data_IF_118687493810
#
_entry.id   IF_118687493810
#
_cell.length_a   1.000
_cell.length_b   1.000
_cell.length_c   1.000
_cell.angle_alpha   90.00
_cell.angle_beta   90.00
_cell.angle_gamma   90.00
#
_symmetry.space_group_name_H-M   'P 1'
#
loop_
_entity.id
_entity.type
_entity.pdbx_description
1 polymer ?
#
# COMPACT_ATOMS: atom_id res chain seq x y z
N UNK A 1 0.92 -18.40 40.14
CA UNK A 1 -0.19 -17.70 39.87
C UNK A 1 -0.69 -18.14 38.88
N UNK A 2 -2.49 -18.88 39.01
CA UNK A 2 -2.99 -19.48 37.77
C UNK A 2 -2.97 -18.66 36.85
N UNK A 3 -2.65 -19.06 35.36
CA UNK A 3 -3.06 -18.49 33.59
C UNK A 3 -4.22 -18.28 33.73
N UNK A 4 -4.62 -17.36 33.77
CA UNK A 4 -5.91 -16.43 33.35
C UNK A 4 -5.84 -16.39 31.88
N UNK A 5 -7.04 -17.94 31.36
CA UNK A 5 -7.06 -17.95 29.98
C UNK A 5 -8.91 -17.23 29.59
N UNK A 6 -8.42 -16.18 28.45
CA UNK A 6 -9.68 -15.78 28.40
C UNK A 6 -10.86 -16.55 27.63
N UNK A 7 -10.61 -17.54 27.06
CA UNK A 7 -11.26 -18.44 26.59
C UNK A 7 -12.03 -19.33 27.46
N UNK A 8 -11.25 -19.34 28.70
CA UNK A 8 -11.95 -20.32 29.88
C UNK A 8 -12.71 -19.46 30.96
N UNK A 9 -12.91 -18.29 30.49
CA UNK A 9 -13.79 -17.53 31.53
C UNK A 9 -15.11 -18.09 31.97
N UNK A 10 -16.07 -19.03 30.70
CA UNK A 10 -17.68 -19.36 30.93
C UNK A 10 -17.15 -20.36 31.94
N UNK A 11 -15.84 -21.43 31.77
CA UNK A 11 -15.64 -22.83 32.75
C UNK A 11 -15.39 -22.08 34.18
N UNK A 12 -14.76 -21.04 34.34
CA UNK A 12 -14.68 -20.43 35.79
C UNK A 12 -15.54 -19.71 36.54
N UNK A 13 -15.89 -19.48 35.53
CA UNK A 13 -17.67 -18.65 36.07
C UNK A 13 -18.27 -19.89 36.67
N UNK A 14 -18.07 -21.16 35.89
CA UNK A 14 -19.48 -22.37 36.47
C UNK A 14 -18.90 -23.20 36.96
N UNK A 15 -17.74 -23.00 37.43
CA UNK A 15 -16.77 -23.57 38.81
C UNK A 15 -17.06 -22.62 39.94
N UNK A 16 -16.97 -21.37 39.91
CA UNK A 16 -17.81 -20.28 40.90
C UNK A 16 -18.94 -20.31 41.12
N UNK A 17 -19.65 -20.55 40.50
CA UNK A 17 -21.69 -20.97 40.62
C UNK A 17 -21.57 -22.62 41.43
N UNK A 18 -20.67 -23.48 40.68
CA UNK A 18 -20.88 -24.41 41.61
C UNK A 18 -20.55 -24.73 43.09
N UNK A 19 -19.44 -23.85 42.94
CA UNK A 19 -18.69 -23.97 44.25
C UNK A 19 -19.27 -22.84 45.37
N UNK A 20 -20.94 -22.44 44.82
CA UNK A 20 -21.86 -21.39 45.66
C UNK A 20 -21.05 -19.84 46.11
N UNK A 21 -19.94 -19.29 45.32
CA UNK A 21 -19.23 -18.50 45.41
C UNK A 21 -19.50 -17.83 44.69
N UNK A 22 -20.21 -17.84 43.37
CA UNK A 22 -21.26 -17.17 42.88
C UNK A 22 -22.61 -17.39 43.37
N UNK A 23 -23.52 -16.31 43.89
CA UNK A 23 -24.94 -16.96 44.17
C UNK A 23 -25.32 -16.62 42.65
N UNK A 24 -25.37 -15.74 41.99
CA UNK A 24 -26.34 -15.49 40.53
C UNK A 24 -25.27 -15.46 39.32
N UNK A 25 -25.99 -16.29 38.57
CA UNK A 25 -24.92 -16.20 37.63
C UNK A 25 -24.83 -14.93 36.60
N UNK A 26 -24.14 -14.54 36.28
CA UNK A 26 -24.03 -12.92 35.33
C UNK A 26 -24.66 -13.29 34.54
N UNK A 27 -25.18 -11.59 34.00
CA UNK A 27 -25.98 -11.31 32.63
C UNK A 27 -25.82 -11.85 31.03
N UNK A 28 -24.74 -12.20 31.25
CA UNK A 28 -23.30 -12.50 30.22
C UNK A 28 -23.03 -14.13 29.73
N UNK A 29 -23.14 -14.70 30.71
CA UNK A 29 -23.00 -16.14 30.92
C UNK A 29 -23.74 -16.72 29.93
N UNK A 30 -24.98 -16.67 30.07
CA UNK A 30 -26.19 -17.97 29.45
C UNK A 30 -25.51 -17.45 27.71
N UNK A 31 -25.19 -16.32 26.98
CA UNK A 31 -25.07 -15.95 26.24
C UNK A 31 -23.89 -16.69 25.38
N UNK A 32 -22.92 -16.84 26.01
CA UNK A 32 -21.25 -17.15 26.19
C UNK A 32 -21.53 -18.49 25.99
N UNK A 33 -22.27 -19.60 27.01
CA UNK A 33 -22.71 -21.15 26.78
C UNK A 33 -23.24 -21.43 25.99
N UNK A 34 -24.53 -20.42 25.32
CA UNK A 34 -24.69 -20.64 23.74
C UNK A 34 -23.83 -20.78 22.74
N UNK A 35 -23.41 -19.30 22.75
CA UNK A 35 -22.16 -19.04 21.75
C UNK A 35 -20.27 -19.47 22.12
N UNK A 36 -19.97 -20.42 22.33
CA UNK A 36 -18.74 -20.84 23.15
C UNK A 36 -17.84 -19.93 22.24
N UNK A 37 -17.04 -19.29 22.72
CA UNK A 37 -15.65 -18.49 21.73
C UNK A 37 -14.79 -19.37 21.48
N UNK A 38 -14.35 -19.52 20.17
CA UNK A 38 -13.67 -20.72 19.14
C UNK A 38 -12.19 -20.45 19.70
N UNK A 39 -11.99 -21.38 20.07
CA UNK A 39 -10.05 -22.00 20.21
C UNK A 39 -9.32 -22.00 19.40
N UNK A 40 -8.32 -20.87 19.52
CA UNK A 40 -7.51 -20.69 18.42
C UNK A 40 -6.71 -22.34 18.31
N UNK A 41 -6.67 -22.82 16.64
CA UNK A 41 -6.22 -23.85 16.39
C UNK A 41 -4.46 -23.58 16.56
N UNK A 42 -3.69 -24.95 16.86
CA UNK A 42 -2.24 -25.15 16.76
C UNK A 42 -2.19 -24.37 15.16
N UNK A 43 -1.10 -23.70 15.03
CA UNK A 43 -0.58 -23.53 13.72
C UNK A 43 -0.25 -24.98 13.09
N UNK A 44 -1.21 -24.39 11.86
CA UNK A 44 -0.58 -25.76 10.59
C UNK A 44 -0.10 -24.99 9.76
N UNK A 45 0.53 -25.85 8.41
CA UNK A 45 0.97 -25.21 7.55
C UNK A 45 -0.18 -25.55 6.67
N UNK A 46 -0.40 -24.12 5.75
CA UNK A 46 -1.83 -23.97 4.56
C UNK A 46 -1.23 -24.31 3.57
N UNK A 47 -2.28 -26.02 3.09
CA UNK A 47 -1.98 -26.44 1.67
C UNK A 47 -2.85 -25.02 0.70
N UNK A 48 -1.88 -24.49 -0.54
CA UNK A 48 -2.43 -23.93 -1.40
C UNK A 48 -2.01 -24.38 -2.34
N UNK A 49 -3.19 -24.39 -3.19
CA UNK A 49 -3.51 -25.36 -4.90
C UNK A 49 -1.88 -25.00 -5.62
N UNK A 50 -1.40 -25.60 -5.97
CA UNK A 50 -0.30 -25.06 -6.98
C UNK A 50 -0.50 -23.54 -8.36
N UNK A 51 -1.74 -24.15 -8.74
CA UNK A 51 -2.20 -22.64 -9.73
C UNK A 51 -1.96 -21.13 -9.14
N UNK A 52 -2.24 -20.86 -8.09
CA UNK A 52 -1.90 -19.81 -6.94
C UNK A 52 -0.74 -19.53 -6.66
N UNK A 53 0.42 -20.56 -6.85
CA UNK A 53 1.98 -20.64 -6.28
C UNK A 53 2.74 -19.70 -7.66
N UNK A 54 3.45 -19.09 -7.42
CA UNK A 54 4.40 -18.02 -8.14
C UNK A 54 4.99 -19.70 -8.18
N UNK A 55 5.47 -19.49 -9.98
CA UNK A 55 6.60 -21.11 -10.95
C UNK A 55 8.02 -21.11 -9.80
N UNK A 56 8.30 -20.50 -8.96
CA UNK A 56 9.65 -20.20 -8.28
C UNK A 56 8.91 -21.66 -7.11
N UNK A 57 8.14 -21.17 -6.54
CA UNK A 57 7.58 -22.00 -5.45
C UNK A 57 6.75 -23.42 -5.58
N UNK A 58 6.61 -23.35 -6.82
CA UNK A 58 6.07 -24.61 -7.48
C UNK A 58 6.77 -25.42 -7.18
N UNK A 59 8.48 -25.65 -7.86
CA UNK A 59 9.17 -25.98 -8.29
C UNK A 59 9.88 -26.98 -6.29
N UNK A 60 9.29 -25.95 -5.47
CA UNK A 60 9.79 -27.00 -3.89
C UNK A 60 8.80 -27.77 -3.70
N UNK A 61 7.52 -28.25 -4.19
CA UNK A 61 7.24 -29.10 -3.76
C UNK A 61 7.34 -30.18 -4.44
N UNK A 62 7.96 -30.47 -5.32
CA UNK A 62 8.46 -31.79 -6.20
C UNK A 62 9.50 -32.16 -5.13
N UNK A 63 10.33 -31.28 -4.58
CA UNK A 63 11.09 -32.21 -3.12
C UNK A 63 9.96 -32.49 -2.16
N UNK A 64 8.94 -33.60 -2.11
CA UNK A 64 8.46 -34.35 -1.63
C UNK A 64 9.08 -34.42 0.00
N UNK A 65 8.60 -34.01 1.21
CA UNK A 65 8.96 -34.03 2.27
C UNK A 65 9.25 -35.25 2.63
N UNK A 66 11.14 -35.87 2.43
CA UNK A 66 11.25 -37.20 2.45
C UNK A 66 10.42 -38.01 3.60
N UNK A 67 9.79 -38.93 3.65
CA UNK A 67 8.94 -39.85 4.17
C UNK A 67 9.96 -40.10 5.84
N UNK A 68 9.64 -39.65 6.53
CA UNK A 68 10.21 -39.82 7.80
C UNK A 68 10.34 -41.49 7.98
N UNK A 69 11.19 -42.17 7.44
CA UNK A 69 11.14 -43.46 7.90
C UNK A 69 11.64 -44.18 6.80
N UNK A 70 12.24 -43.68 5.85
CA UNK A 70 12.55 -44.73 4.60
C UNK A 70 14.32 -44.39 4.29
N UNK A 71 15.02 -43.91 5.13
CA UNK A 71 16.47 -44.49 4.73
C UNK A 71 17.38 -45.30 6.25
N UNK A 72 16.83 -45.95 6.75
CA UNK A 72 17.12 -47.31 7.84
C UNK A 72 17.05 -48.93 7.47
N UNK A 73 18.17 -48.66 5.81
CA UNK A 73 18.78 -49.49 5.88
C UNK A 73 19.78 -49.78 4.94
N UNK A 74 20.97 -49.04 5.53
CA UNK A 74 22.23 -49.09 5.24
C UNK A 74 23.01 -48.56 6.16
N UNK A 75 23.87 -49.64 7.31
CA UNK A 75 24.48 -50.04 8.57
C UNK A 75 25.81 -49.56 7.41
N UNK A 76 26.77 -48.30 8.09
CA UNK A 76 27.80 -48.18 7.69
C UNK A 76 28.26 -48.39 9.16
N UNK A 77 28.61 -49.03 9.57
CA UNK A 77 29.63 -48.77 11.21
C UNK A 77 31.23 -48.04 10.92
N UNK A 78 30.92 -47.62 11.48
CA UNK A 78 32.49 -46.57 11.66
C UNK A 78 32.27 -46.23 13.03
N UNK A 79 33.29 -46.36 13.91
CA UNK A 79 33.64 -46.06 15.02
C UNK A 79 34.03 -44.17 15.42
N UNK A 80 33.14 -43.30 14.70
CA UNK A 80 33.17 -42.43 15.01
C UNK A 80 31.97 -41.93 15.15
N UNK A 81 30.74 -41.69 15.98
CA UNK A 81 29.67 -41.37 16.15
C UNK A 81 29.09 -40.17 15.66
N UNK A 82 28.51 -40.27 14.61
CA UNK A 82 27.60 -38.91 14.16
C UNK A 82 26.98 -38.23 14.77
N UNK A 83 27.74 -37.24 14.92
CA UNK A 83 27.07 -35.63 15.28
C UNK A 83 25.64 -35.43 15.21
N UNK A 84 25.01 -35.61 16.66
CA UNK A 84 23.14 -35.19 16.57
C UNK A 84 23.63 -33.97 16.30
N UNK A 85 24.25 -33.07 16.49
CA UNK A 85 24.46 -31.43 16.45
C UNK A 85 23.28 -31.19 14.47
N UNK A 86 24.00 -32.52 14.01
CA UNK A 86 23.43 -32.49 12.38
C UNK A 86 21.83 -33.22 11.80
N UNK A 87 21.48 -33.75 13.14
CA UNK A 87 19.98 -34.63 13.32
C UNK A 87 18.62 -33.24 13.61
N UNK A 88 19.36 -32.38 14.39
CA UNK A 88 18.54 -31.13 15.02
C UNK A 88 18.51 -30.19 13.94
N UNK A 89 19.43 -29.79 12.76
CA UNK A 89 19.06 -28.63 11.53
C UNK A 89 18.44 -29.74 10.16
N UNK A 90 18.91 -31.10 10.63
CA UNK A 90 17.96 -31.94 9.43
C UNK A 90 16.51 -31.70 9.85
N UNK A 91 16.37 -31.65 11.43
CA UNK A 91 14.92 -31.74 11.41
C UNK A 91 14.29 -30.27 11.44
N UNK A 92 14.68 -29.46 11.44
CA UNK A 92 14.63 -27.72 11.04
C UNK A 92 14.10 -27.37 10.08
N UNK A 93 15.05 -28.11 8.91
CA UNK A 93 15.06 -28.52 7.11
C UNK A 93 13.24 -29.04 7.02
N UNK A 94 13.19 -30.06 7.94
CA UNK A 94 12.15 -30.87 7.10
C UNK A 94 10.47 -30.46 7.92
N UNK A 95 10.89 -29.47 8.86
CA UNK A 95 9.67 -29.17 9.04
C UNK A 95 9.21 -28.21 8.63
N UNK A 96 7.66 -27.88 7.76
CA UNK A 96 7.26 -27.21 6.21
C UNK A 96 7.29 -25.51 7.11
N UNK A 97 7.89 -24.54 6.47
CA UNK A 97 7.28 -22.65 6.80
C UNK A 97 6.25 -22.95 7.54
N UNK A 98 5.81 -22.03 8.40
CA UNK A 98 4.29 -21.83 9.13
C UNK A 98 4.10 -20.11 8.85
N UNK A 99 5.12 -19.42 7.94
CA UNK A 99 5.05 -18.42 7.35
C UNK A 99 3.64 -18.31 6.66
N UNK A 100 2.96 -17.48 6.60
CA UNK A 100 2.21 -17.15 5.29
C UNK A 100 2.32 -17.05 4.15
N UNK A 101 2.19 -17.96 2.92
CA UNK A 101 2.38 -17.87 1.63
C UNK A 101 1.98 -16.23 1.32
N UNK A 102 3.09 -16.11 0.09
CA UNK A 102 2.86 -14.54 -0.69
C UNK A 102 1.72 -14.79 -1.86
N UNK A 103 1.09 -14.32 -1.80
CA UNK A 103 -0.20 -13.91 -2.75
C UNK A 103 0.43 -13.31 -3.96
N UNK A 104 0.73 -13.90 -5.12
CA UNK A 104 1.09 -13.75 -6.34
C UNK A 104 0.07 -13.92 -7.66
N UNK A 105 -0.09 -12.40 -8.33
CA UNK A 105 -0.82 -12.59 -9.54
C UNK A 105 -0.22 -12.64 -10.97
N UNK A 106 -0.98 -12.96 -12.07
CA UNK A 106 0.08 -13.02 -13.32
C UNK A 106 -0.21 -11.51 -13.82
N UNK A 107 -0.98 -10.80 -13.41
CA UNK A 107 -1.51 -9.59 -13.50
C UNK A 107 -0.50 -8.63 -12.98
N UNK A 108 0.12 -8.78 -11.66
CA UNK A 108 1.38 -8.06 -11.42
C UNK A 108 2.15 -7.88 -12.17
N UNK A 109 2.68 -9.39 -12.92
CA UNK A 109 3.85 -9.31 -13.95
C UNK A 109 3.55 -8.00 -15.25
N UNK A 110 2.45 -8.37 -15.61
CA UNK A 110 1.99 -7.15 -16.55
C UNK A 110 2.27 -6.06 -16.50
N UNK A 111 1.61 -5.40 -14.94
CA UNK A 111 1.50 -4.03 -14.30
C UNK A 111 3.17 -3.59 -14.39
N UNK A 112 4.09 -4.81 -13.90
CA UNK A 112 5.05 -4.19 -13.71
C UNK A 112 5.79 -3.69 -15.13
N UNK A 113 5.74 -4.83 -15.93
CA UNK A 113 6.69 -4.83 -17.60
C UNK A 113 5.34 -3.08 -18.10
N UNK A 114 4.44 -2.98 -17.70
CA UNK A 114 3.71 -1.82 -18.51
C UNK A 114 4.55 -0.48 -17.98
N UNK A 115 4.36 -0.14 -16.59
CA UNK A 115 4.71 0.56 -15.71
C UNK A 115 6.44 1.12 -15.83
N UNK A 116 7.07 0.12 -16.30
CA UNK A 116 8.34 0.04 -16.75
C UNK A 116 8.90 0.57 -18.06
N UNK A 117 7.95 0.34 -18.86
CA UNK A 117 7.87 0.63 -20.18
C UNK A 117 7.19 2.12 -20.30
N UNK A 118 6.53 2.65 -19.49
CA UNK A 118 5.56 3.96 -19.40
C UNK A 118 5.37 4.39 -18.29
N UNK A 119 6.38 5.09 -18.00
CA UNK A 119 6.70 5.99 -16.20
C UNK A 119 5.49 7.06 -16.39
N UNK A 120 5.17 7.65 -17.23
CA UNK A 120 4.51 9.02 -17.34
C UNK A 120 2.72 8.44 -17.38
N UNK A 121 2.34 6.86 -17.26
CA UNK A 121 1.11 6.83 -17.25
C UNK A 121 1.37 6.34 -15.51
N UNK A 122 2.40 6.27 -14.50
CA UNK A 122 1.86 6.51 -12.91
C UNK A 122 1.80 8.15 -12.56
N UNK A 123 1.95 8.79 -13.67
CA UNK A 123 1.45 10.53 -13.03
C UNK A 123 0.33 10.30 -13.13
N UNK A 124 -0.50 9.28 -13.75
CA UNK A 124 -2.14 9.79 -13.82
C UNK A 124 -2.78 9.32 -12.61
N UNK A 125 -3.30 10.71 -11.78
CA UNK A 125 -3.89 10.54 -10.92
C UNK A 125 -5.20 9.02 -11.04
N UNK A 126 -4.83 8.22 -10.15
CA UNK A 126 -6.09 7.55 -9.59
C UNK A 126 -6.39 6.89 -8.34
N UNK A 127 -7.61 7.26 -8.69
CA UNK A 127 -8.80 6.97 -7.17
C UNK A 127 -8.53 5.35 -6.40
N UNK A 128 -7.69 5.17 -5.37
CA UNK A 128 -8.07 3.87 -4.69
C UNK A 128 -9.07 3.79 -3.67
N UNK A 129 -10.22 5.03 -3.49
CA UNK A 129 -11.41 4.79 -2.48
C UNK A 129 -12.13 3.31 -3.79
N UNK A 130 -12.44 2.38 -3.03
CA UNK A 130 -13.39 1.69 -3.75
C UNK A 130 -14.93 2.15 -3.14
N UNK A 131 -16.18 2.67 -4.19
CA UNK A 131 -16.72 3.35 -4.07
C UNK A 131 -18.26 2.21 -3.87
N UNK A 132 -17.77 0.82 -4.30
CA UNK A 132 -18.92 -0.19 -4.07
C UNK A 132 -18.95 -0.99 -2.65
N UNK A 133 -20.13 -1.42 -1.81
CA UNK A 133 -20.06 -1.79 -0.24
C UNK A 133 -19.14 -3.64 -0.85
N UNK A 134 -19.73 -3.67 -2.25
CA UNK A 134 -19.34 -5.29 -2.93
C UNK A 134 -18.01 -5.09 -3.66
N UNK A 135 -16.87 -5.57 -3.44
CA UNK A 135 -15.40 -5.35 -3.80
C UNK A 135 -15.77 -7.09 -5.36
N UNK A 136 -15.53 -6.56 -6.10
CA UNK A 136 -15.45 -7.90 -7.50
C UNK A 136 -16.24 -8.33 -8.12
N UNK A 137 -17.40 -7.07 -8.10
CA UNK A 137 -18.79 -7.46 -9.22
C UNK A 137 -18.81 -6.82 -9.89
N UNK A 138 -18.30 -6.13 -10.14
CA UNK A 138 -18.06 -4.82 -11.48
C UNK A 138 -17.06 -5.65 -12.65
N UNK A 139 -18.05 -6.03 -13.64
CA UNK A 139 -17.06 -6.41 -14.66
C UNK A 139 -17.90 -5.29 -15.33
N UNK A 140 -16.69 -4.48 -15.79
CA UNK A 140 -16.60 -3.23 -16.51
C UNK A 140 -16.46 -3.94 -18.03
N UNK A 141 -16.50 -4.83 -18.31
CA UNK A 141 -16.31 -5.22 -19.55
C UNK A 141 -17.69 -5.36 -20.33
N UNK A 142 -18.07 -4.16 -21.43
CA UNK A 142 -19.38 -4.07 -22.00
C UNK A 142 -18.52 -5.05 -23.50
N UNK A 143 -19.01 -6.48 -23.27
CA UNK A 143 -18.88 -7.36 -24.76
C UNK A 143 -17.91 -8.44 -24.61
N UNK A 144 -16.99 -8.47 -25.71
CA UNK A 144 -15.62 -8.88 -25.44
C UNK A 144 -14.55 -9.04 -25.05
N UNK A 145 -14.32 -9.39 -23.84
CA UNK A 145 -12.92 -9.03 -23.45
C UNK A 145 -11.61 -9.50 -23.80
N UNK A 146 -11.53 -9.72 -25.20
CA UNK A 146 -10.45 -9.15 -25.98
C UNK A 146 -9.85 -8.15 -26.72
N UNK A 147 -11.11 -7.34 -26.35
CA UNK A 147 -10.52 -6.29 -27.43
C UNK A 147 -10.81 -4.91 -26.36
N UNK A 148 -9.72 -4.13 -26.25
CA UNK A 148 -9.84 -2.72 -25.44
C UNK A 148 -11.21 -1.73 -25.68
N UNK A 149 -10.91 -1.88 -26.65
CA UNK A 149 -12.72 -1.00 -26.85
C UNK A 149 -13.81 -1.72 -25.89
N UNK A 150 -13.79 -2.37 -25.48
CA UNK A 150 -15.33 -2.93 -24.83
C UNK A 150 -15.37 -2.79 -23.38
N UNK A 151 -13.96 -2.35 -22.64
CA UNK A 151 -13.76 -1.80 -21.18
C UNK A 151 -14.27 -0.27 -21.43
N UNK A 152 -14.49 0.47 -22.33
CA UNK A 152 -14.85 1.92 -22.80
C UNK A 152 -14.30 2.71 -23.34
N UNK A 153 -14.68 3.99 -23.63
CA UNK A 153 -14.00 4.67 -24.61
C UNK A 153 -12.30 5.05 -24.11
N UNK A 154 -12.54 5.28 -22.92
CA UNK A 154 -11.28 5.56 -22.06
C UNK A 154 -10.55 4.53 -21.40
N UNK A 155 -9.84 3.47 -21.76
CA UNK A 155 -9.39 2.89 -20.78
C UNK A 155 -8.27 3.02 -19.55
N UNK A 156 -8.53 2.35 -18.66
CA UNK A 156 -7.59 2.30 -17.47
C UNK A 156 -6.22 1.77 -17.65
N UNK A 157 -5.63 1.68 -16.92
CA UNK A 157 -4.32 0.76 -17.02
C UNK A 157 -5.09 -0.68 -16.80
N UNK A 158 -5.57 -0.55 -15.66
CA UNK A 158 -6.29 -2.06 -15.19
C UNK A 158 -7.18 -2.74 -16.67
N UNK A 159 -7.51 -1.88 -16.71
CA UNK A 159 -8.75 -2.43 -18.35
C UNK A 159 -7.82 -3.24 -19.34
N UNK A 160 -6.61 -2.75 -19.35
CA UNK A 160 -5.64 -2.81 -20.32
C UNK A 160 -5.23 -4.33 -20.02
N UNK A 161 -4.53 -4.60 -18.46
CA UNK A 161 -4.13 -5.72 -17.80
C UNK A 161 -4.94 -6.63 -18.04
N UNK A 162 -6.57 -6.48 -17.94
CA UNK A 162 -7.56 -7.00 -17.77
C UNK A 162 -7.73 -7.89 -18.77
N UNK A 163 -7.52 -6.61 -20.03
CA UNK A 163 -7.58 -7.25 -21.26
C UNK A 163 -6.21 -7.84 -21.83
N UNK A 164 -5.12 -7.73 -21.52
CA UNK A 164 -3.97 -8.63 -21.76
C UNK A 164 -4.25 -10.27 -21.35
N UNK A 165 -4.93 -10.36 -20.10
CA UNK A 165 -4.75 -11.43 -19.84
C UNK A 165 -6.24 -12.01 -20.21
N UNK A 166 -7.20 -11.40 -20.64
CA UNK A 166 -8.34 -12.06 -20.90
C UNK A 166 -7.88 -12.52 -22.82
N UNK A 167 -7.13 -11.51 -23.37
CA UNK A 167 -6.28 -12.23 -24.86
C UNK A 167 -5.96 -13.58 -24.47
N UNK A 168 -4.79 -13.58 -23.30
CA UNK A 168 -4.35 -14.81 -23.19
C UNK A 168 -5.01 -16.02 -22.96
N UNK A 169 -5.82 -16.00 -21.87
CA UNK A 169 -6.38 -17.19 -21.64
C UNK A 169 -7.44 -17.74 -22.22
N UNK A 170 -7.76 -16.84 -23.36
CA UNK A 170 -9.32 -17.35 -23.93
C UNK A 170 -8.76 -16.97 -25.54
N UNK A 171 -7.70 -16.29 -25.96
CA UNK A 171 -7.20 -16.21 -27.61
C UNK A 171 -5.82 -17.11 -27.83
N UNK A 172 -5.78 -18.10 -26.65
CA UNK A 172 -4.63 -19.17 -26.65
C UNK A 172 -2.90 -18.58 -27.11
N UNK A 173 -3.19 -16.80 -27.26
CA UNK A 173 -1.66 -16.02 -27.74
C UNK A 173 -1.12 -16.33 -26.61
N UNK A 174 0.49 -16.70 -26.75
CA UNK A 174 1.56 -15.99 -25.85
C UNK A 174 1.20 -14.47 -24.87
N UNK A 175 1.15 -14.81 -23.66
CA UNK A 175 1.77 -13.44 -22.51
C UNK A 175 1.90 -12.02 -23.69
N UNK A 176 3.63 -12.03 -24.20
CA UNK A 176 3.94 -11.49 -24.73
C UNK A 176 3.06 -10.88 -25.86
N UNK A 177 2.95 -12.04 -26.87
CA UNK A 177 1.76 -11.63 -27.94
C UNK A 177 0.53 -10.82 -27.75
N UNK A 178 -0.10 -11.09 -26.75
CA UNK A 178 -0.94 -10.67 -26.10
C UNK A 178 -0.68 -9.38 -25.60
N UNK A 179 0.41 -8.86 -24.92
CA UNK A 179 0.84 -7.72 -24.29
C UNK A 179 0.65 -6.29 -25.61
N UNK A 180 1.68 -7.10 -26.68
CA UNK A 180 1.81 -5.65 -27.69
C UNK A 180 0.55 -5.84 -28.25
N UNK A 181 -0.09 -6.76 -28.95
CA UNK A 181 -1.52 -6.48 -29.64
C UNK A 181 -2.64 -5.43 -28.56
N UNK A 182 -2.76 -5.63 -27.48
CA UNK A 182 -3.52 -4.84 -26.87
C UNK A 182 -2.49 -3.52 -26.19
N UNK A 183 -1.22 -3.54 -26.55
CA UNK A 183 -0.67 -2.15 -26.03
C UNK A 183 -0.56 -1.27 -27.15
N UNK A 184 -0.70 -1.87 -28.84
CA UNK A 184 -1.02 -1.38 -29.80
C UNK A 184 -2.98 -1.04 -30.10
N UNK A 185 -3.52 -1.25 -29.61
CA UNK A 185 -5.43 -1.04 -28.94
C UNK A 185 -5.08 0.07 -28.33
N UNK A 186 -4.39 0.16 -27.05
CA UNK A 186 -4.16 0.92 -26.25
C UNK A 186 -3.82 2.20 -26.76
N UNK A 187 -2.51 2.40 -27.22
CA UNK A 187 -2.01 3.79 -27.40
C UNK A 187 -3.17 4.56 -28.76
N UNK A 188 -3.88 3.63 -29.83
CA UNK A 188 -4.58 4.00 -30.64
C UNK A 188 -6.13 4.59 -29.29
N UNK A 189 -6.12 4.03 -28.28
CA UNK A 189 -7.32 4.53 -28.22
C UNK A 189 -7.02 6.03 -27.61
N UNK A 190 -5.56 5.89 -26.39
CA UNK A 190 -5.00 7.20 -25.62
C UNK A 190 -4.72 8.05 -26.98
N UNK A 191 -4.61 7.93 -28.22
CA UNK A 191 -4.39 9.09 -29.27
C UNK A 191 -5.68 9.62 -29.44
N UNK A 192 -6.63 8.72 -29.85
CA UNK A 192 -7.69 9.39 -30.41
C UNK A 192 -8.61 9.74 -29.07
N UNK A 193 -8.18 10.00 -27.77
CA UNK A 193 -8.77 10.72 -26.87
C UNK A 193 -8.03 11.72 -26.57
N UNK A 194 -6.51 12.34 -27.16
CA UNK A 194 -5.70 13.48 -26.92
C UNK A 194 -6.59 14.32 -27.89
N UNK A 195 -6.50 13.60 -29.65
CA UNK A 195 -7.01 14.17 -30.32
C UNK A 195 -8.75 15.11 -29.59
N UNK A 196 -9.53 13.94 -29.68
CA UNK A 196 -10.80 14.24 -29.06
C UNK A 196 -10.60 15.88 -28.24
N UNK A 197 -10.22 15.71 -27.39
CA UNK A 197 -9.78 16.60 -26.25
C UNK A 197 -9.26 17.80 -27.04
N UNK A 198 -8.28 18.02 -27.97
CA UNK A 198 -7.92 19.03 -28.60
C UNK A 198 -8.84 19.40 -29.04
N UNK A 199 -9.53 18.96 -30.39
CA UNK A 199 -10.24 19.12 -31.17
C UNK A 199 -11.74 20.00 -30.73
N UNK A 200 -11.89 18.99 -28.74
CA UNK A 200 -12.85 20.43 -28.19
C UNK A 200 -12.68 21.26 -28.21
N UNK A 201 -11.74 21.76 -27.28
CA UNK A 201 -10.74 23.00 -26.96
C UNK A 201 -10.55 23.98 -28.29
N UNK A 202 -10.10 23.54 -29.38
CA UNK A 202 -10.22 24.32 -30.41
C UNK A 202 -11.75 24.63 -30.82
N UNK A 203 -12.89 24.31 -31.22
CA UNK A 203 -14.10 24.31 -31.12
C UNK A 203 -14.57 25.33 -30.28
N UNK A 204 -14.59 25.24 -28.61
CA UNK A 204 -15.29 25.79 -27.85
C UNK A 204 -14.57 27.08 -28.41
N UNK A 205 -13.09 27.42 -28.58
CA UNK A 205 -12.59 28.54 -28.42
C UNK A 205 -13.24 29.05 -30.12
N UNK A 206 -13.45 28.57 -31.21
CA UNK A 206 -13.87 29.04 -32.05
C UNK A 206 -15.44 29.35 -32.07
N UNK A 207 -16.30 28.98 -31.36
CA UNK A 207 -17.49 29.21 -30.64
C UNK A 207 -17.64 30.36 -29.39
N UNK A 208 -16.23 31.29 -28.92
CA UNK A 208 -16.12 31.99 -28.54
C UNK A 208 -15.90 31.56 -26.61
N UNK A 209 -16.16 30.74 -26.90
CA UNK A 209 -15.82 30.18 -25.48
C UNK A 209 -14.65 30.39 -24.81
N UNK A 210 -14.66 31.32 -23.25
CA UNK A 210 -13.29 31.95 -22.70
C UNK A 210 -13.09 30.21 -21.78
N UNK A 211 -12.27 29.36 -21.63
CA UNK A 211 -11.83 28.71 -20.88
C UNK A 211 -10.68 29.12 -19.53
N UNK A 212 -10.56 30.41 -19.42
CA UNK A 212 -10.27 31.14 -18.39
C UNK A 212 -8.40 30.51 -18.51
N UNK A 213 -7.78 30.56 -17.13
CA UNK A 213 -6.00 30.35 -17.16
C UNK A 213 -5.89 29.07 -17.80
N UNK A 214 -5.17 29.20 -18.66
CA UNK A 214 -4.25 27.69 -19.08
C UNK A 214 -3.78 26.58 -17.55
N UNK A 215 -3.22 25.68 -17.60
CA UNK A 215 -2.58 25.07 -16.42
C UNK A 215 -1.10 25.84 -16.76
N UNK A 216 -0.56 25.81 -18.52
CA UNK A 216 1.08 26.40 -17.83
C UNK A 216 1.07 27.87 -17.37
N UNK A 217 -0.20 28.44 -17.76
CA UNK A 217 -0.33 29.46 -16.82
C UNK A 217 -0.38 29.56 -15.38
N UNK A 218 -1.25 28.75 -15.14
CA UNK A 218 -1.45 28.48 -13.40
C UNK A 218 -0.11 28.15 -12.73
N UNK A 219 0.71 27.54 -13.71
CA UNK A 219 2.05 26.78 -13.13
C UNK A 219 3.31 27.86 -13.22
N UNK A 220 3.07 28.54 -14.10
CA UNK A 220 3.97 29.93 -14.12
C UNK A 220 3.81 31.22 -12.67
N UNK A 221 2.70 31.03 -12.21
CA UNK A 221 1.59 31.62 -11.68
C UNK A 221 2.22 31.29 -9.90
N UNK A 222 2.29 30.13 -10.32
CA UNK A 222 2.83 29.32 -8.73
C UNK A 222 4.74 29.40 -8.88
N UNK A 223 4.94 29.22 -9.97
CA UNK A 223 6.66 29.59 -10.01
C UNK A 223 6.88 30.68 -9.56
N UNK A 224 6.24 31.80 -10.25
CA UNK A 224 6.28 33.23 -9.72
C UNK A 224 6.85 33.25 -8.23
N UNK A 225 5.25 32.77 -7.56
CA UNK A 225 5.11 33.23 -5.97
C UNK A 225 6.20 32.33 -5.21
N UNK A 226 7.01 31.35 -5.85
CA UNK A 226 7.68 30.77 -5.09
C UNK A 226 9.26 31.15 -5.77
N UNK A 227 9.30 31.77 -6.58
CA UNK A 227 10.70 32.45 -6.88
C UNK A 227 10.34 34.31 -6.19
N UNK A 228 9.72 34.61 -5.80
CA UNK A 228 9.48 35.69 -4.83
C UNK A 228 9.40 35.06 -3.07
N UNK A 229 9.42 33.92 -2.92
CA UNK A 229 9.37 33.23 -1.71
C UNK A 229 10.25 33.12 -1.53
N UNK A 230 11.23 32.84 -2.52
CA UNK A 230 12.82 32.50 -2.18
C UNK A 230 14.02 33.76 -2.55
N UNK A 231 13.29 34.81 -3.50
CA UNK A 231 13.98 36.02 -3.21
C UNK A 231 13.81 36.53 -2.06
N UNK A 232 12.45 36.64 -1.23
CA UNK A 232 12.55 37.05 0.49
C UNK A 232 13.30 36.56 1.05
N UNK A 233 13.60 34.81 1.06
CA UNK A 233 14.54 34.13 2.10
C UNK A 233 16.03 34.31 1.57
N UNK A 234 16.18 35.17 0.23
CA UNK A 234 17.42 34.90 -0.26
C UNK A 234 17.74 36.52 0.48
N UNK A 235 17.15 37.61 0.57
CA UNK A 235 17.06 38.68 1.27
C UNK A 235 17.17 38.84 2.67
N UNK A 236 16.44 37.84 3.09
CA UNK A 236 16.72 37.61 4.49
C UNK A 236 17.91 36.93 5.10
N UNK A 237 18.57 35.73 4.23
CA UNK A 237 19.49 35.00 4.36
C UNK A 237 20.84 35.60 4.12
N UNK A 238 20.94 36.91 3.35
CA UNK A 238 22.29 37.51 2.82
C UNK A 238 22.03 38.60 4.05
N UNK A 239 21.21 38.62 5.02
CA UNK A 239 21.53 39.81 6.39
C UNK A 239 21.37 38.38 7.45
N UNK A 240 21.88 37.13 7.31
CA UNK A 240 21.70 36.15 8.84
C UNK A 240 23.30 35.85 9.28
N UNK A 241 24.34 37.06 9.34
CA UNK A 241 25.04 37.78 10.20
C UNK A 241 24.55 37.23 11.90
N UNK A 242 23.35 37.90 11.91
CA UNK A 242 22.44 37.65 13.16
C UNK A 242 21.00 37.80 13.16
N UNK A 243 20.10 36.82 12.90
CA UNK A 243 18.70 36.62 12.70
C UNK A 243 17.84 35.58 13.04
N UNK A 244 18.31 34.71 14.29
CA UNK A 244 17.42 33.93 14.74
C UNK A 244 16.45 33.81 15.66
N UNK A 245 15.54 35.32 15.02
CA UNK A 245 14.38 35.76 16.23
C UNK A 245 13.68 36.06 14.94
N UNK A 246 13.16 35.87 14.06
CA UNK A 246 12.49 36.14 12.59
C UNK A 246 11.65 35.49 12.41
N UNK A 247 11.43 34.03 11.93
CA UNK A 247 10.79 32.83 11.57
C UNK A 247 9.29 32.60 12.28
N UNK A 248 9.50 33.09 13.29
CA UNK A 248 8.16 32.26 14.14
C UNK A 248 6.72 33.37 13.52
N UNK A 249 6.83 34.89 13.29
CA UNK A 249 6.06 35.39 12.58
C UNK A 249 5.22 35.26 11.75
N UNK A 250 6.14 34.01 10.44
CA UNK A 250 5.32 34.01 9.09
C UNK A 250 4.42 32.74 8.97
N UNK A 251 4.76 31.79 10.50
CA UNK A 251 3.75 31.04 9.98
C UNK A 251 2.44 31.11 10.75
N UNK A 252 2.20 32.03 11.32
CA UNK A 252 0.79 32.24 11.64
C UNK A 252 -0.20 32.87 10.48
N UNK A 253 0.40 33.20 9.71
CA UNK A 253 -0.56 33.78 8.33
C UNK A 253 -1.53 32.84 7.47
N UNK A 254 -1.24 31.31 7.84
CA UNK A 254 -2.11 30.62 7.23
C UNK A 254 -3.25 29.77 8.00
N UNK A 255 -4.20 30.30 7.49
CA UNK A 255 -5.76 30.40 7.65
C UNK A 255 -5.81 30.21 9.56
N UNK A 256 -6.18 31.16 9.98
CA UNK A 256 -6.19 30.93 12.05
C UNK A 256 -7.77 29.77 11.89
N UNK A 257 -7.06 28.49 12.43
CA UNK A 257 -8.36 27.55 12.19
C UNK A 257 -9.23 28.27 13.52
N UNK A 258 -10.45 28.06 13.35
CA UNK A 258 -11.43 29.00 14.53
C UNK A 258 -11.35 28.21 15.54
N UNK A 259 -11.07 28.48 16.56
CA UNK A 259 -10.85 27.65 17.97
C UNK A 259 -12.28 28.20 18.00
N UNK A 260 -12.95 26.98 18.67
CA UNK A 260 -13.86 27.48 19.22
C UNK A 260 -14.67 28.09 19.92
N UNK A 261 -15.29 29.19 20.20
CA UNK A 261 -15.57 30.28 21.07
C UNK A 261 -16.33 30.22 22.52
N UNK A 262 -16.14 28.74 22.91
CA UNK A 262 -16.26 28.48 24.28
C UNK A 262 -15.38 29.22 25.27
N UNK A 263 -15.68 30.62 26.00
CA UNK A 263 -14.76 31.20 26.96
C UNK A 263 -14.50 30.12 28.06
N UNK A 264 -14.27 29.20 27.87
CA UNK A 264 -14.24 27.82 29.23
C UNK A 264 -12.93 27.40 28.90
N UNK A 265 -12.45 27.05 27.80
CA UNK A 265 -11.11 26.65 28.11
C UNK A 265 -9.99 27.65 27.82
N UNK A 266 -9.45 28.13 29.39
CA UNK A 266 -8.49 28.68 29.11
C UNK A 266 -7.62 27.38 28.88
N UNK A 267 -6.31 27.68 28.16
CA UNK A 267 -5.22 27.11 27.26
C UNK A 267 -4.40 26.90 28.58
N UNK A 268 -4.67 26.07 29.98
CA UNK A 268 -3.48 25.98 30.94
C UNK A 268 -2.85 27.52 31.67
N UNK A 269 -3.15 28.45 31.29
CA UNK A 269 -2.70 29.39 31.76
C UNK A 269 -2.79 29.71 33.50
N UNK A 270 -4.10 29.40 33.53
CA UNK A 270 -3.90 29.54 35.00
C UNK A 270 -3.07 28.31 36.37
N UNK A 271 -2.53 27.02 35.00
CA UNK A 271 -1.96 26.07 35.44
C UNK A 271 -0.52 26.77 36.09
N UNK A 272 0.12 27.18 34.77
CA UNK A 272 1.07 27.94 34.75
C UNK A 272 1.05 29.07 35.32
N UNK A 273 0.51 29.96 35.61
CA UNK A 273 0.35 30.84 37.30
C UNK A 273 0.68 30.13 38.54
N UNK A 274 -0.30 29.46 38.66
CA UNK A 274 -0.33 28.05 39.63
C UNK A 274 1.33 27.71 39.96
N UNK A 275 1.94 27.34 38.79
CA UNK A 275 3.10 26.74 38.54
C UNK A 275 4.19 27.62 39.43
N UNK A 276 3.93 28.79 37.94
CA UNK A 276 4.96 29.92 39.08
C UNK A 276 4.61 30.32 39.95
N UNK A 277 3.44 30.23 40.61
CA UNK A 277 3.34 30.88 42.14
C UNK A 277 4.11 29.84 43.22
N UNK A 278 3.60 28.69 42.88
CA UNK A 278 4.13 27.44 43.39
C UNK A 278 5.73 27.32 43.53
N UNK A 279 6.65 28.12 42.32
CA UNK A 279 7.77 28.18 42.26
C UNK A 279 8.50 28.96 43.29
N UNK A 280 7.92 30.00 43.11
CA UNK A 280 8.39 31.21 43.76
C UNK A 280 7.84 31.41 45.37
N UNK A 281 7.38 30.11 45.70
CA UNK A 281 6.88 29.79 47.08
C UNK A 281 5.60 30.73 47.89
N UNK A 282 5.10 31.07 47.10
CA UNK A 282 3.58 31.92 47.59
C UNK A 282 2.56 31.25 47.88
N UNK A 283 2.41 29.93 47.65
CA UNK A 283 1.45 28.68 47.69
C UNK A 283 2.17 27.64 48.93
N UNK A 284 1.38 27.81 50.40
CA UNK A 284 1.62 26.01 50.79
C UNK A 284 1.09 25.16 50.29
N UNK A 285 1.73 24.10 50.75
CA UNK A 285 1.77 22.71 50.45
C UNK A 285 0.09 22.07 50.68
N UNK A 286 -0.44 22.71 52.02
CA UNK A 286 -1.71 22.26 52.44
C UNK A 286 -2.88 22.58 51.80
N UNK A 287 -2.71 23.79 51.02
CA UNK A 287 -4.03 24.30 50.08
C UNK A 287 -4.32 23.30 48.74
N UNK A 288 -3.28 22.58 48.57
CA UNK A 288 -3.44 21.46 47.58
C UNK A 288 -4.86 20.47 47.79
N UNK A 289 -5.07 19.60 49.20
CA UNK A 289 -5.94 18.63 49.11
C UNK A 289 -7.09 18.83 49.28
N UNK A 290 -8.15 20.06 49.49
CA UNK A 290 -9.17 20.35 49.86
C UNK A 290 -10.06 20.86 48.82
N UNK A 291 -9.76 21.09 48.06
CA UNK A 291 -10.69 21.44 46.82
C UNK A 291 -10.80 20.48 45.23
N UNK A 292 -11.23 19.56 45.59
CA UNK A 292 -11.79 18.83 43.71
C UNK A 292 -12.54 17.31 43.81
N UNK A 293 -13.52 17.62 44.78
CA UNK A 293 -14.48 16.22 44.27
C UNK A 293 -15.35 16.57 43.08
N UNK A 294 -14.79 15.66 41.73
CA UNK A 294 -15.11 15.22 40.77
C UNK A 294 -16.37 14.22 41.16
N UNK A 295 -17.52 14.15 40.24
CA UNK A 295 -17.94 12.79 39.85
C UNK A 295 -18.99 12.68 38.72
N UNK A 296 -19.13 12.14 37.99
CA UNK A 296 -17.96 10.76 37.03
C UNK A 296 -18.70 11.22 35.35
N UNK A 297 -17.76 11.26 34.56
CA UNK A 297 -17.89 11.25 32.82
C UNK A 297 -16.69 10.46 32.22
N UNK A 298 -16.41 9.49 32.01
CA UNK A 298 -16.17 8.61 31.01
C UNK A 298 -14.72 9.17 29.98
N UNK A 299 -14.11 8.09 30.10
CA UNK A 299 -13.05 7.37 28.69
C UNK A 299 -12.03 8.16 28.14
N UNK A 300 -10.42 7.53 28.69
CA UNK A 300 -9.34 7.58 27.56
C UNK A 300 -9.16 6.66 27.56
N UNK A 301 -8.55 6.84 25.82
CA UNK A 301 -7.54 5.74 25.00
C UNK A 301 -6.92 6.98 24.55
N UNK A 302 -5.34 5.98 25.28
CA UNK A 302 -3.92 6.31 24.54
C UNK A 302 -3.91 5.54 23.54
N UNK A 303 -2.74 6.01 22.25
CA UNK A 303 -2.42 4.99 21.97
C UNK A 303 -0.78 5.57 21.21
N UNK A 304 0.40 5.27 21.57
CA UNK A 304 1.44 5.38 21.16
C UNK A 304 2.05 5.29 19.86
N UNK A 305 3.05 5.79 19.14
CA UNK A 305 3.52 5.76 17.96
C UNK A 305 4.26 3.74 17.81
N UNK A 306 4.66 3.49 16.11
CA UNK A 306 5.48 2.75 15.71
C UNK A 306 5.54 3.32 14.22
N UNK A 307 6.67 4.28 13.50
CA UNK A 307 8.16 3.27 13.60
C UNK A 307 8.33 3.02 11.86
N UNK A 308 9.47 3.97 11.25
CA UNK A 308 8.93 3.44 9.80
C UNK A 308 10.42 2.13 9.17
N UNK A 309 10.22 0.92 8.61
CA UNK A 309 10.89 0.36 8.20
C UNK A 309 10.65 0.14 6.53
N UNK A 310 12.48 1.04 6.71
CA UNK A 310 12.95 1.30 5.28
C UNK A 310 13.11 0.23 4.45
N UNK A 311 12.34 0.09 2.67
CA UNK A 311 12.80 -1.11 1.85
C UNK A 311 13.70 -0.79 1.04
N UNK A 312 14.65 -2.10 0.93
CA UNK A 312 15.43 -2.18 -0.08
C UNK A 312 15.06 -2.87 -0.97
N UNK A 313 15.60 -2.19 -2.24
CA UNK A 313 15.15 -2.35 -3.26
C UNK A 313 16.23 -3.45 -4.10
N UNK A 314 16.64 -5.06 -4.51
CA UNK A 314 17.67 -5.24 -5.48
C UNK A 314 17.32 -6.33 -5.66
N UNK A 315 16.92 -6.78 -6.71
CA UNK A 315 16.77 -7.97 -7.73
C UNK A 315 16.03 -7.78 -9.00
N UNK A 316 16.08 -7.21 -9.79
CA UNK A 316 14.83 -7.44 -10.93
C UNK A 316 15.39 -8.32 -11.97
N UNK A 317 15.00 -9.55 -11.60
CA UNK A 317 15.24 -10.37 -12.75
C UNK A 317 14.71 -10.91 -14.17
N UNK A 318 15.54 -10.36 -15.19
CA UNK A 318 14.44 -10.09 -16.37
C UNK A 318 14.04 -11.15 -17.14
N UNK A 319 12.61 -11.75 -16.97
CA UNK A 319 11.83 -12.99 -17.12
C UNK A 319 11.50 -13.20 -18.59
N UNK A 320 11.55 -11.67 -19.36
CA UNK A 320 10.96 -11.59 -20.70
C UNK A 320 11.63 -11.43 -21.65
N UNK A 321 12.90 -11.38 -21.10
CA UNK A 321 14.30 -11.37 -22.27
C UNK A 321 14.39 -10.32 -23.07
N UNK A 322 13.59 -8.99 -22.98
CA UNK A 322 13.77 -8.09 -23.75
C UNK A 322 14.85 -7.37 -23.93
N UNK A 323 15.67 -6.98 -22.62
CA UNK A 323 17.01 -6.30 -22.32
C UNK A 323 17.99 -6.27 -23.19
N UNK A 324 18.18 -7.34 -24.64
CA UNK A 324 19.47 -7.19 -25.35
C UNK A 324 19.23 -6.85 -26.32
N UNK A 325 18.01 -6.60 -26.71
CA UNK A 325 17.35 -5.27 -28.21
C UNK A 325 17.27 -3.92 -28.07
N UNK A 326 18.73 -3.54 -27.57
CA UNK A 326 18.97 -2.02 -27.98
C UNK A 326 19.71 -2.19 -29.26
N UNK A 327 18.97 -1.25 -29.93
CA UNK A 327 19.87 -1.37 -31.38
C UNK A 327 21.11 -0.81 -31.53
N UNK A 328 22.51 -1.42 -32.58
CA UNK A 328 22.92 -0.61 -32.63
C UNK A 328 23.45 0.46 -33.80
N UNK A 329 23.76 1.53 -33.39
CA UNK A 329 22.94 2.78 -35.01
C UNK A 329 24.52 2.42 -35.74
N UNK A 330 24.28 2.23 -37.06
CA UNK A 330 24.94 1.84 -38.21
C UNK A 330 24.34 2.80 -38.98
N UNK A 331 25.30 3.75 -38.99
CA UNK A 331 26.35 4.78 -39.83
C UNK A 331 25.56 5.12 -41.16
N UNK A 332 25.05 6.11 -41.19
CA UNK A 332 25.16 6.95 -42.91
C UNK A 332 25.94 7.03 -43.94
N UNK A 333 25.66 5.98 -45.13
CA UNK A 333 26.46 5.99 -46.12
C UNK A 333 25.40 7.00 -47.04
N UNK A 334 25.64 8.06 -47.70
CA UNK A 334 25.08 8.79 -48.35
C UNK A 334 25.24 8.12 -50.30
N UNK A 335 24.46 7.65 -50.62
CA UNK A 335 25.05 7.44 -52.77
C UNK A 335 23.32 7.69 -52.68
N UNK A 336 24.28 8.75 -53.77
CA UNK A 336 23.01 9.42 -55.08
C UNK A 336 22.65 7.98 -56.24
N UNK A 337 21.70 7.88 -56.31
CA UNK A 337 21.27 7.82 -57.57
C UNK A 337 19.69 7.62 -58.23
N UNK A 338 19.66 8.56 -59.47
CA UNK A 338 18.50 9.10 -59.96
C UNK A 338 17.56 7.29 -60.59
N UNK A 339 16.56 7.36 -60.47
CA UNK A 339 15.50 6.89 -62.22
C UNK A 339 14.04 7.33 -61.64
N UNK A 340 13.28 7.92 -62.36
CA UNK A 340 11.88 7.83 -63.21
C UNK A 340 11.67 6.66 -63.36
N UNK A 341 10.05 6.71 -63.70
CA UNK A 341 10.05 6.31 -64.97
C UNK A 341 8.02 6.97 -65.07
N UNK A 342 8.39 7.14 -66.56
CA UNK A 342 7.17 8.02 -67.00
C UNK A 342 5.90 6.60 -67.44
N UNK A 343 5.14 7.60 -67.18
CA UNK A 343 3.45 7.27 -68.40
C UNK A 343 3.50 5.73 -68.40
N UNK A 344 2.67 5.30 -68.12
CA UNK A 344 1.04 4.62 -69.54
C UNK A 344 -0.05 4.14 -68.22
#
# INVERSE_FOLDING_TARGET
>A
MPRRIPSQVPQTVSRLLESGFLKQPPAWFDAVTSHPPVTVPARHPLQRPDEDLPIRLRASRQTAPAKVGSSSKAAASGPHGRDTTNSKKKSRTLTPKLTPKPIVYDEDKIRQQFFRDHPWEAYRPQTLVEMSEQVGTETRVHGDAKRLRSYGRNPSVEDFVACTLAAHRQGGLSLSQAYHNTLSSYHGLKAEHEHASRYAILEAKYHGADLGKTETQRGFEKEDKALESWAAWAAGGTAGGDAAAGADAQQQAKAARVKRTDQTFTSGDAYLEAAKAFREGQISSERLGSAAQPAPGQSSTSFAGADGGALNSDGADDFLGLAKSAMRPAETTSSESQSAPSSN
#
